data_IF_146791382083
#
_entry.id   IF_146791382083
#
_cell.length_a   1.000
_cell.length_b   1.000
_cell.length_c   1.000
_cell.angle_alpha   90.00
_cell.angle_beta   90.00
_cell.angle_gamma   90.00
#
_symmetry.space_group_name_H-M   'P 1'
#
loop_
_entity.id
_entity.type
_entity.pdbx_description
1 polymer ?
#
# COMPACT_ATOMS: atom_id res chain seq x y z
N UNK A 1 -17.77 -33.10 11.13
CA UNK A 1 -18.08 -32.52 11.82
C UNK A 1 -18.19 -31.12 11.57
N UNK A 2 -18.73 -30.08 11.85
CA UNK A 2 -18.82 -29.08 11.25
C UNK A 2 -17.88 -28.24 12.34
N UNK A 3 -16.69 -27.64 11.54
CA UNK A 3 -16.01 -26.79 12.12
C UNK A 3 -16.60 -25.68 12.57
N UNK A 4 -16.47 -25.17 13.84
CA UNK A 4 -16.76 -24.08 14.05
C UNK A 4 -16.48 -22.89 13.23
N UNK A 5 -17.08 -22.07 12.35
CA UNK A 5 -16.15 -21.27 12.14
C UNK A 5 -15.76 -20.12 12.84
N UNK A 6 -14.86 -19.63 13.34
CA UNK A 6 -14.60 -18.74 14.12
C UNK A 6 -14.89 -17.57 13.56
N UNK A 7 -16.07 -16.59 13.96
CA UNK A 7 -16.14 -15.56 13.31
C UNK A 7 -15.26 -14.21 13.49
N UNK A 8 -14.77 -14.64 14.59
CA UNK A 8 -13.51 -13.21 14.72
C UNK A 8 -12.50 -13.27 14.18
N UNK A 9 -12.07 -14.78 13.34
CA UNK A 9 -10.76 -14.42 12.79
C UNK A 9 -10.53 -14.01 11.61
N UNK A 10 -9.46 -14.02 11.01
CA UNK A 10 -9.28 -13.48 9.46
C UNK A 10 -10.24 -14.36 8.60
N UNK A 11 -11.05 -13.58 7.35
CA UNK A 11 -11.73 -14.18 6.60
C UNK A 11 -11.17 -14.48 5.11
N UNK A 12 -11.51 -15.23 4.23
CA UNK A 12 -11.00 -15.71 2.82
C UNK A 12 -11.55 -14.13 2.24
N UNK A 13 -10.47 -14.38 1.74
CA UNK A 13 -9.85 -13.26 0.36
C UNK A 13 -9.18 -13.47 -0.80
N UNK A 14 -9.57 -12.77 -1.77
CA UNK A 14 -9.51 -12.92 -3.09
C UNK A 14 -7.27 -12.29 -3.07
N UNK A 15 -6.52 -13.12 -3.26
CA UNK A 15 -4.97 -13.07 -3.51
C UNK A 15 -4.56 -12.06 -4.95
N UNK A 16 -5.36 -12.67 -5.63
CA UNK A 16 -5.10 -11.98 -7.17
C UNK A 16 -4.78 -10.31 -7.22
N UNK A 17 -3.39 -10.16 -7.25
CA UNK A 17 -2.64 -9.12 -7.65
C UNK A 17 -4.23 -7.71 -8.70
N UNK A 18 -3.80 -6.75 -8.45
CA UNK A 18 -4.17 -5.76 -9.13
C UNK A 18 -3.03 -4.66 -9.49
N UNK A 19 -3.27 -4.72 -11.06
CA UNK A 19 -1.79 -3.85 -11.80
C UNK A 19 -2.39 -2.42 -11.45
N UNK A 20 -1.38 -1.40 -10.89
CA UNK A 20 -1.77 -0.18 -10.77
C UNK A 20 -0.70 0.74 -11.73
N UNK A 21 -1.19 1.90 -11.91
CA UNK A 21 -0.51 2.72 -13.06
C UNK A 21 -0.32 4.26 -12.08
N UNK A 22 0.48 5.17 -11.41
CA UNK A 22 0.33 6.10 -11.24
C UNK A 22 1.70 6.68 -11.84
N UNK A 23 1.21 7.93 -11.97
CA UNK A 23 2.07 9.52 -12.37
C UNK A 23 2.72 10.61 -11.16
N UNK A 24 4.02 11.01 -11.77
CA UNK A 24 4.72 11.84 -10.35
C UNK A 24 4.01 12.99 -10.18
N UNK A 25 3.90 13.50 -8.32
CA UNK A 25 3.10 14.42 -8.85
C UNK A 25 3.68 15.67 -8.77
N UNK A 26 4.98 15.57 -8.84
CA UNK A 26 6.02 16.88 -9.59
C UNK A 26 5.82 17.48 -10.77
N UNK A 27 5.12 16.27 -11.60
CA UNK A 27 4.64 16.55 -12.71
C UNK A 27 3.48 17.74 -13.38
N UNK A 28 3.85 18.62 -13.46
CA UNK A 28 2.58 19.72 -14.00
C UNK A 28 1.98 19.28 -15.35
N UNK A 29 2.18 18.79 -16.28
CA UNK A 29 1.85 17.58 -17.14
C UNK A 29 1.05 16.40 -17.26
N UNK A 30 0.91 15.76 -15.90
CA UNK A 30 -0.02 15.32 -14.98
C UNK A 30 -0.71 15.32 -14.45
N UNK A 31 -1.36 16.87 -13.90
CA UNK A 31 -2.19 17.38 -12.93
C UNK A 31 -3.26 16.40 -13.61
N UNK A 32 -4.21 15.98 -12.22
CA UNK A 32 -5.48 15.59 -12.78
C UNK A 32 -5.51 14.22 -12.89
N UNK A 33 -4.70 13.55 -13.09
CA UNK A 33 -3.56 11.76 -13.05
C UNK A 33 -3.51 11.41 -12.08
N UNK A 34 -3.61 10.28 -11.48
CA UNK A 34 -3.31 9.81 -10.49
C UNK A 34 -2.63 9.35 -10.17
N UNK A 35 -1.82 9.98 -8.49
CA UNK A 35 -0.81 10.36 -8.56
C UNK A 35 -0.06 9.36 -7.39
N UNK A 36 -1.32 8.97 -6.71
CA UNK A 36 -1.09 8.24 -4.87
C UNK A 36 -2.20 7.27 -5.09
N UNK A 37 -1.98 6.16 -4.26
CA UNK A 37 -2.67 5.24 -4.14
C UNK A 37 -3.18 4.82 -2.24
N UNK A 38 -4.50 4.69 -2.37
CA UNK A 38 -5.36 4.33 -0.97
C UNK A 38 -5.30 2.83 -1.07
N UNK A 39 -3.97 2.20 -0.74
CA UNK A 39 -4.25 0.83 0.32
C UNK A 39 -5.20 0.53 0.64
N UNK A 40 -6.06 1.05 1.86
CA UNK A 40 -7.30 1.10 2.53
C UNK A 40 -7.92 0.38 1.26
N UNK A 41 -8.51 1.30 0.69
CA UNK A 41 -9.98 1.42 -0.18
C UNK A 41 -9.24 0.53 -1.74
N UNK A 42 -8.18 0.48 -2.19
CA UNK A 42 -7.32 0.22 -3.24
C UNK A 42 -8.12 0.43 -4.34
N UNK A 43 -7.76 1.55 -4.26
CA UNK A 43 -8.03 2.73 -5.28
C UNK A 43 -6.52 3.84 -5.68
N UNK A 44 -6.92 3.72 -6.96
CA UNK A 44 -6.24 4.85 -7.34
C UNK A 44 -6.61 6.56 -7.09
N UNK A 45 -5.59 7.63 -6.90
CA UNK A 45 -5.90 8.75 -6.28
C UNK A 45 -5.31 10.01 -7.07
N UNK A 46 -6.38 10.77 -7.58
CA UNK A 46 -5.77 11.89 -8.08
C UNK A 46 -5.14 13.48 -6.38
N UNK A 47 -4.03 13.25 -6.33
CA UNK A 47 -4.04 14.22 -5.48
C UNK A 47 -4.51 15.46 -4.56
N UNK A 48 -4.55 16.02 -6.25
CA UNK A 48 -5.39 17.64 -6.56
C UNK A 48 -6.46 17.47 -6.71
N UNK A 49 -7.30 16.76 -6.14
CA UNK A 49 -8.60 16.65 -6.33
C UNK A 49 -9.14 16.74 -4.99
N UNK A 50 -9.67 18.17 -4.44
CA UNK A 50 -9.86 18.53 -3.20
C UNK A 50 -10.84 17.78 -2.22
N UNK A 51 -11.61 16.67 -3.39
CA UNK A 51 -12.46 15.47 -2.38
C UNK A 51 -11.38 13.87 -2.15
N UNK A 52 -9.86 14.20 -2.39
CA UNK A 52 -9.20 12.96 -2.05
C UNK A 52 -7.78 13.52 -0.68
N UNK A 53 -7.89 14.79 -0.91
CA UNK A 53 -7.07 15.44 0.17
C UNK A 53 -6.39 14.27 1.34
N UNK A 54 -6.93 13.42 1.34
CA UNK A 54 -6.94 12.72 3.12
C UNK A 54 -6.93 10.69 2.71
N UNK A 55 -7.43 10.56 1.52
CA UNK A 55 -7.12 9.28 1.54
C UNK A 55 -6.82 8.54 0.63
N UNK A 56 -5.45 8.68 1.20
CA UNK A 56 -4.24 8.50 0.67
C UNK A 56 -3.16 7.71 1.28
N UNK A 57 -2.57 7.09 1.11
CA UNK A 57 -1.58 6.43 1.53
C UNK A 57 0.00 6.65 1.03
N UNK A 58 0.18 6.28 -0.16
CA UNK A 58 1.31 6.58 -0.82
C UNK A 58 1.02 7.46 -1.83
N UNK A 59 2.43 8.43 -2.57
CA UNK A 59 2.09 9.10 -3.81
C UNK A 59 3.71 8.69 -4.53
N UNK A 60 3.82 8.62 -5.98
CA UNK A 60 4.74 8.83 -6.79
C UNK A 60 5.17 10.30 -6.69
N UNK A 61 6.60 10.31 -6.60
CA UNK A 61 7.41 11.36 -6.61
C UNK A 61 9.01 11.27 -7.64
N UNK A 62 9.00 12.46 -7.94
CA UNK A 62 10.58 12.92 -8.78
C UNK A 62 11.19 12.96 -7.92
N UNK A 63 12.82 11.64 -7.90
CA UNK A 63 13.67 11.79 -7.04
C UNK A 63 14.87 11.97 -7.61
N UNK A 64 16.16 12.18 -6.85
CA UNK A 64 17.84 12.26 -7.80
C UNK A 64 17.42 10.48 -8.17
N UNK A 65 17.53 10.29 -9.50
CA UNK A 65 18.04 9.40 -10.26
C UNK A 65 16.86 8.54 -10.72
N UNK A 66 15.52 8.54 -9.90
CA UNK A 66 14.28 8.01 -10.55
C UNK A 66 13.00 8.21 -9.85
N UNK A 67 12.21 7.86 -9.96
CA UNK A 67 10.67 7.65 -8.93
C UNK A 67 11.02 6.60 -7.44
N UNK A 68 10.20 7.51 -6.90
CA UNK A 68 9.44 7.01 -5.51
C UNK A 68 8.18 7.15 -5.03
N UNK A 69 8.30 6.16 -3.91
CA UNK A 69 7.04 5.92 -3.00
C UNK A 69 7.67 7.06 -2.31
N UNK A 70 6.60 7.97 -1.72
CA UNK A 70 6.43 8.78 -0.37
C UNK A 70 5.41 8.39 0.23
N UNK A 71 4.94 7.91 1.53
CA UNK A 71 4.23 7.76 2.62
C UNK A 71 3.49 9.12 2.88
N UNK A 72 2.20 8.93 2.91
CA UNK A 72 1.30 10.16 3.74
C UNK A 72 1.86 10.90 4.70
N UNK A 73 2.80 10.13 5.63
CA UNK A 73 3.44 10.54 7.13
C UNK A 73 4.59 11.16 6.84
N UNK A 74 4.70 11.53 5.80
CA UNK A 74 6.15 12.44 5.25
C UNK A 74 5.65 13.73 5.12
N UNK A 75 4.56 13.87 4.60
CA UNK A 75 4.04 15.26 4.47
C UNK A 75 3.42 16.25 5.40
N UNK A 76 4.27 17.01 6.37
CA UNK A 76 3.61 17.53 7.93
C UNK A 76 2.06 17.96 8.33
N UNK A 77 1.62 18.25 7.31
CA UNK A 77 0.01 18.73 7.67
C UNK A 77 -0.94 17.10 7.81
N UNK A 78 -0.15 16.30 6.91
CA UNK A 78 -1.29 14.67 6.96
C UNK A 78 -1.32 13.83 8.24
N UNK A 79 0.02 14.11 8.77
CA UNK A 79 -0.11 13.25 10.21
C UNK A 79 -0.19 11.72 10.45
N UNK A 80 -0.03 10.75 9.58
CA UNK A 80 -0.16 9.59 9.52
C UNK A 80 1.03 9.02 9.92
N UNK A 81 0.71 7.53 10.49
CA UNK A 81 0.95 6.45 10.83
C UNK A 81 1.58 5.60 9.74
N UNK A 82 1.05 5.75 8.26
CA UNK A 82 1.48 5.03 7.25
C UNK A 82 3.23 4.85 6.86
N UNK A 83 3.29 3.44 6.69
CA UNK A 83 4.77 3.29 6.33
C UNK A 83 5.29 2.31 5.45
N UNK A 84 6.68 1.80 4.71
CA UNK A 84 7.04 1.27 3.78
C UNK A 84 7.97 0.44 3.79
N UNK A 85 7.61 -0.49 3.91
CA UNK A 85 9.07 -1.32 3.96
C UNK A 85 9.72 -1.86 2.61
N UNK A 86 11.26 -2.10 2.58
CA UNK A 86 11.87 -2.50 1.21
C UNK A 86 12.35 -4.04 1.65
N UNK A 87 11.66 -4.93 0.80
CA UNK A 87 11.49 -6.63 0.93
C UNK A 87 12.79 -6.67 0.02
N UNK A 88 14.09 -7.20 0.93
CA UNK A 88 15.45 -7.71 -0.38
C UNK A 88 14.99 -9.40 0.06
N UNK A 89 15.84 -10.22 -0.58
CA UNK A 89 16.52 -11.70 -0.87
C UNK A 89 14.53 -12.60 -0.89
N UNK A 90 13.44 -11.86 -0.71
CA UNK A 90 12.31 -12.62 -1.61
C UNK A 90 11.19 -12.00 -2.35
N UNK A 91 11.19 -12.47 -3.49
CA UNK A 91 10.05 -12.30 -4.17
C UNK A 91 8.73 -11.97 -3.79
N UNK A 92 7.95 -11.13 -4.77
CA UNK A 92 6.27 -11.05 -4.82
C UNK A 92 5.68 -11.78 -4.54
N UNK A 93 6.17 -13.29 -5.06
CA UNK A 93 4.80 -14.53 -4.67
C UNK A 93 5.48 -15.39 -3.82
N UNK A 94 6.80 -15.37 -3.26
CA UNK A 94 7.12 -15.93 -2.05
C UNK A 94 7.33 -15.29 -0.48
N UNK A 95 6.43 -13.84 -0.99
CA UNK A 95 6.44 -13.02 0.27
C UNK A 95 5.10 -13.64 0.69
N UNK A 96 4.89 -13.99 1.96
CA UNK A 96 4.04 -14.46 2.74
C UNK A 96 3.47 -13.65 3.42
N UNK A 97 4.34 -13.11 4.64
CA UNK A 97 3.70 -11.92 5.77
C UNK A 97 4.50 -10.85 5.83
N UNK A 98 3.91 -9.71 5.64
CA UNK A 98 4.72 -8.63 6.43
C UNK A 98 5.46 -8.00 7.34
N UNK A 99 6.36 -7.19 7.57
CA UNK A 99 7.19 -7.11 8.46
C UNK A 99 6.57 -6.73 10.21
N UNK A 100 6.84 -7.49 11.22
CA UNK A 100 6.47 -6.91 12.35
C UNK A 100 7.27 -6.18 12.85
N UNK A 101 8.57 -5.81 13.06
CA UNK A 101 8.97 -4.98 13.29
C UNK A 101 8.40 -3.34 12.94
N UNK A 102 8.31 -2.53 13.39
CA UNK A 102 7.83 -1.60 13.42
C UNK A 102 8.93 -0.10 12.60
N UNK A 103 10.54 -0.66 13.03
CA UNK A 103 11.29 0.33 12.61
C UNK A 103 11.81 -0.58 11.31
N UNK A 104 11.34 -1.27 10.63
CA UNK A 104 11.01 -1.67 9.25
C UNK A 104 10.58 -0.47 8.26
N UNK A 105 9.61 -0.01 8.97
CA UNK A 105 8.97 1.07 7.95
C UNK A 105 9.24 2.01 7.94
N UNK A 106 9.59 2.74 7.07
CA UNK A 106 10.03 4.16 6.36
C UNK A 106 8.53 5.00 6.65
N UNK A 107 8.57 5.70 7.27
CA UNK A 107 7.27 6.61 7.30
C UNK A 107 7.60 8.00 6.90
N UNK A 108 8.67 8.41 7.04
CA UNK A 108 9.03 9.92 6.73
C UNK A 108 10.04 10.82 6.12
N UNK A 109 10.02 9.93 5.05
CA UNK A 109 10.75 10.52 4.05
C UNK A 109 10.36 9.24 2.78
N UNK A 110 10.84 9.53 1.46
CA UNK A 110 11.08 8.51 0.54
C UNK A 110 11.58 7.79 0.10
N UNK A 111 10.70 6.63 -0.54
CA UNK A 111 11.25 5.37 -0.17
C UNK A 111 11.90 4.98 -2.35
N UNK A 112 12.94 5.35 -2.68
CA UNK A 112 13.31 4.92 -3.73
C UNK A 112 12.84 3.31 -4.90
N UNK A 113 12.19 3.81 -6.12
CA UNK A 113 11.36 2.66 -6.48
C UNK A 113 12.82 1.32 -7.26
N UNK A 114 12.69 0.50 -7.71
CA UNK A 114 13.79 0.21 -8.39
C UNK A 114 12.58 -1.65 -9.48
N UNK A 115 12.28 -1.37 -10.80
CA UNK A 115 11.87 -2.39 -11.40
C UNK A 115 12.23 -3.88 -10.67
N UNK A 116 11.38 -4.89 -10.67
CA UNK A 116 11.60 -5.69 -10.23
C UNK A 116 11.83 -5.78 -8.49
N UNK A 117 11.98 -4.41 -7.76
CA UNK A 117 11.72 -4.47 -6.56
C UNK A 117 9.81 -4.30 -5.50
N UNK A 118 10.26 -5.14 -4.26
CA UNK A 118 9.43 -5.60 -3.65
C UNK A 118 9.13 -4.61 -2.28
N UNK A 119 8.15 -4.32 -2.01
CA UNK A 119 7.61 -3.48 -1.03
C UNK A 119 6.52 -4.02 -0.11
N UNK A 120 6.34 -3.78 0.80
CA UNK A 120 5.47 -3.61 2.14
C UNK A 120 4.62 -2.59 2.38
N UNK A 121 3.51 -2.07 2.05
CA UNK A 121 3.05 -0.83 2.95
C UNK A 121 2.18 -1.54 3.54
N UNK A 122 1.94 -0.16 5.21
CA UNK A 122 1.28 -0.34 6.39
C UNK A 122 0.46 0.59 6.08
N UNK A 123 -1.40 0.73 5.77
CA UNK A 123 -1.51 1.64 5.96
C UNK A 123 -1.98 2.37 6.79
N UNK A 124 -2.32 3.57 6.61
CA UNK A 124 -3.09 4.67 7.44
C UNK A 124 -4.10 3.91 8.74
N UNK A 125 -4.13 3.80 9.76
CA UNK A 125 -4.91 3.49 10.44
C UNK A 125 -6.94 4.09 9.87
N UNK A 126 -7.89 3.32 10.12
CA UNK A 126 -8.61 2.94 9.77
C UNK A 126 -9.72 2.44 10.57
N UNK A 127 -11.13 3.29 10.34
CA UNK A 127 -12.06 2.06 11.06
C UNK A 127 -12.25 0.96 10.52
N UNK A 128 -12.00 -0.09 10.86
CA UNK A 128 -12.02 -1.65 11.19
C UNK A 128 -13.43 -2.47 12.32
N UNK A 129 -14.24 -2.32 11.06
CA UNK A 129 -15.77 -2.89 11.61
C UNK A 129 -15.16 -4.66 12.33
N UNK A 130 -15.15 -5.10 12.97
CA UNK A 130 -15.03 -6.52 13.79
C UNK A 130 -16.27 -6.60 14.70
N UNK A 131 -17.17 -7.50 14.42
CA UNK A 131 -17.97 -7.43 15.64
C UNK A 131 -18.79 -6.57 16.65
N UNK A 132 -19.12 -5.25 15.77
CA UNK A 132 -19.53 -4.75 16.58
C UNK A 132 -18.83 -3.59 17.41
N UNK A 133 -17.42 -3.48 17.22
CA UNK A 133 -16.71 -2.52 17.84
C UNK A 133 -15.57 -2.24 16.77
N UNK A 134 -15.71 -0.97 16.50
CA UNK A 134 -14.75 -0.42 15.27
C UNK A 134 -13.12 0.31 16.12
N UNK A 135 -12.22 -0.89 15.59
CA UNK A 135 -10.96 -0.51 15.69
C UNK A 135 -10.34 0.34 15.01
N UNK A 136 -9.39 1.00 14.91
CA UNK A 136 -8.56 2.04 14.12
C UNK A 136 -7.21 0.79 14.13
N UNK A 137 -7.15 0.42 12.72
CA UNK A 137 -6.08 -0.54 12.47
C UNK A 137 -5.88 -0.15 11.35
N UNK A 138 -4.22 -0.63 10.99
CA UNK A 138 -3.84 -1.15 9.40
C UNK A 138 -4.21 -1.76 8.77
N UNK A 139 -3.81 -1.72 7.76
CA UNK A 139 -3.71 -2.96 6.35
C UNK A 139 -2.91 -3.28 5.80
N UNK A 140 -2.28 -4.38 5.21
CA UNK A 140 -1.12 -4.50 4.90
C UNK A 140 -0.95 -4.71 3.62
N UNK A 141 -0.13 -4.28 2.57
CA UNK A 141 -0.35 -4.31 1.68
C UNK A 141 1.21 -4.69 0.82
N UNK A 142 1.39 -6.15 -0.26
CA UNK A 142 2.89 -6.41 -0.51
C UNK A 142 2.40 -5.81 -2.11
N UNK A 143 3.63 -5.08 -2.64
CA UNK A 143 3.87 -3.86 -3.56
C UNK A 143 4.82 -4.66 -4.73
N UNK A 144 5.22 -4.95 -6.07
CA UNK A 144 5.85 -5.43 -7.06
C UNK A 144 5.92 -4.37 -8.22
N UNK A 145 7.28 -3.54 -8.36
CA UNK A 145 7.29 -2.29 -9.41
C UNK A 145 7.48 -3.26 -10.56
N UNK A 146 7.17 -3.25 -11.57
CA UNK A 146 6.77 -3.97 -13.02
C UNK A 146 7.19 -3.09 -14.08
N UNK A 147 7.16 -1.86 -13.66
CA UNK A 147 8.11 -1.18 -14.97
C UNK A 147 7.97 0.23 -14.29
N UNK A 148 8.90 1.55 -14.84
CA UNK A 148 9.72 3.07 -14.29
C UNK A 148 9.78 3.46 -15.74
N UNK A 149 8.70 3.96 -16.41
CA UNK A 149 8.83 5.38 -17.10
C UNK A 149 9.39 6.65 -16.59
N UNK A 150 10.88 6.77 -16.85
CA UNK A 150 11.52 8.08 -16.54
C UNK A 150 11.32 9.18 -17.30
N UNK A 151 10.44 8.74 -18.25
CA UNK A 151 10.64 10.05 -19.38
C UNK A 151 8.98 10.47 -18.81
N UNK A 152 8.40 9.92 -19.25
CA UNK A 152 6.59 10.00 -18.58
C UNK A 152 6.86 9.96 -16.80
N UNK A 153 7.56 9.94 -16.27
CA UNK A 153 7.38 10.19 -14.93
C UNK A 153 6.22 9.28 -14.29
N UNK A 154 6.21 7.56 -15.05
CA UNK A 154 4.91 7.13 -13.96
C UNK A 154 5.65 5.51 -13.64
N UNK A 155 4.62 4.85 -13.00
CA UNK A 155 5.62 3.78 -12.45
C UNK A 155 4.05 2.75 -12.57
N UNK A 156 4.36 1.43 -13.29
CA UNK A 156 3.46 0.48 -12.95
C UNK A 156 3.67 -0.50 -11.74
N UNK A 157 2.73 -0.93 -11.10
CA UNK A 157 2.94 -1.82 -9.90
C UNK A 157 2.15 -2.95 -9.89
N UNK A 158 2.10 -4.09 -9.46
CA UNK A 158 1.35 -5.13 -9.34
C UNK A 158 0.92 -4.89 -7.64
N UNK A 159 -0.18 -5.43 -6.83
CA UNK A 159 -0.65 -4.94 -5.53
C UNK A 159 -1.68 -6.07 -5.00
N UNK A 160 -1.22 -6.74 -4.13
CA UNK A 160 -2.10 -7.43 -2.56
C UNK A 160 -1.84 -6.79 -1.55
N UNK A 161 -3.07 -6.73 -1.40
CA UNK A 161 -3.51 -5.90 -0.03
C UNK A 161 -4.75 -6.86 0.65
N UNK A 162 -4.62 -7.57 1.87
CA UNK A 162 -4.68 -7.81 2.91
C UNK A 162 -6.11 -6.95 3.39
N UNK A 163 -7.43 -7.61 2.94
CA UNK A 163 -8.40 -6.66 3.42
C UNK A 163 -8.57 -6.58 5.28
N UNK A 164 -8.13 -8.26 5.48
CA UNK A 164 -8.18 -8.70 7.18
C UNK A 164 -7.59 -7.15 8.13
N UNK A 165 -8.43 -6.70 9.27
CA UNK A 165 -7.76 -5.54 10.10
C UNK A 165 -6.63 -6.82 10.63
N UNK A 166 -5.65 -5.11 10.51
CA UNK A 166 -4.38 -5.31 10.93
C UNK A 166 -3.67 -7.04 10.82
N UNK A 167 -4.16 -7.56 10.12
CA UNK A 167 -3.21 -8.93 9.55
C UNK A 167 -2.86 -8.67 8.62
N UNK A 168 -1.20 -9.33 8.84
CA UNK A 168 -0.16 -9.33 8.14
C UNK A 168 0.36 -10.46 7.19
N UNK A 169 -0.61 -11.28 7.39
CA UNK A 169 -0.62 -12.64 6.18
C UNK A 169 -0.84 -12.19 4.60
N UNK A 170 -0.08 -12.85 4.04
CA UNK A 170 -0.77 -12.00 2.58
C UNK A 170 -0.91 -13.44 1.61
N UNK A 171 -1.13 -14.42 2.47
CA UNK A 171 -2.12 -16.04 2.73
C UNK A 171 -3.27 -15.72 3.09
N UNK A 172 -4.23 -16.01 1.83
CA UNK A 172 -6.01 -15.87 2.69
C UNK A 172 -5.62 -17.17 3.43
N UNK A 173 -6.95 -17.12 4.38
CA UNK A 173 -7.61 -18.36 5.08
C UNK A 173 -8.11 -19.32 4.22
N UNK A 174 -7.94 -20.66 4.41
CA UNK A 174 -8.72 -21.20 3.65
C UNK A 174 -10.11 -21.15 3.66
N UNK A 175 -11.15 -21.55 3.20
CA UNK A 175 -12.15 -22.02 3.12
C UNK A 175 -12.56 -22.88 4.08
N UNK A 176 -12.83 -23.41 5.24
CA UNK A 176 -12.99 -24.91 5.76
C UNK A 176 -14.46 -25.00 5.62
#
# INVERSE_FOLDING_TARGET
MAGCDDPLGPQPWNETPIEVQLWSIDRTEHIGLPSAFDFFNRQRVAVEDPNSASGWDVVVSDVEGGLAFVPAGAFPDIGTDVGIAVITGVSFDDLLEAPRDADAYITDRAVPLVEGGVYVVRTRRAACATFGFSTFTPRYGKVTVTEIDLEEGSVVFKVVVNPNCNDRSFVSPEDD
#
